data_IF_720259925741
#
_entry.id   IF_720259925741
#
_cell.length_a   1.000
_cell.length_b   1.000
_cell.length_c   1.000
_cell.angle_alpha   90.00
_cell.angle_beta   90.00
_cell.angle_gamma   90.00
#
_symmetry.space_group_name_H-M   'P 1'
#
loop_
_entity.id
_entity.type
_entity.pdbx_description
1 polymer ?
#
# COMPACT_ATOMS: atom_id res chain seq x y z
N UNK A 1 6.86 48.23 5.07
CA UNK A 1 7.48 47.09 5.90
C UNK A 1 7.72 46.01 4.88
N UNK A 2 8.72 45.18 4.96
CA UNK A 2 8.91 44.23 3.94
C UNK A 2 8.40 42.79 4.53
N UNK A 3 7.25 42.50 4.10
CA UNK A 3 6.57 41.17 4.40
C UNK A 3 7.21 39.74 4.97
N UNK A 4 7.13 39.07 6.03
CA UNK A 4 8.19 37.70 6.62
C UNK A 4 7.94 36.66 5.75
N UNK A 5 8.71 35.85 5.55
CA UNK A 5 8.39 34.67 4.98
C UNK A 5 7.83 33.86 6.18
N UNK A 6 6.97 33.10 5.33
CA UNK A 6 5.76 32.12 6.56
C UNK A 6 6.68 31.00 6.59
N UNK A 7 7.59 30.23 7.20
CA UNK A 7 8.61 28.95 6.87
C UNK A 7 7.37 27.96 7.43
N UNK A 8 6.24 28.33 8.10
CA UNK A 8 5.55 26.65 9.03
C UNK A 8 4.80 26.40 7.41
N UNK A 9 4.51 26.95 6.58
CA UNK A 9 3.73 26.44 5.21
C UNK A 9 4.62 25.78 4.53
N UNK A 10 6.06 26.04 4.07
CA UNK A 10 6.69 25.16 4.14
C UNK A 10 7.63 24.13 4.50
N UNK A 11 7.55 24.10 5.76
CA UNK A 11 7.90 22.85 6.49
C UNK A 11 7.06 21.76 6.44
N UNK A 12 5.78 22.41 6.75
CA UNK A 12 4.34 21.27 6.49
C UNK A 12 4.23 20.94 5.37
N UNK A 13 4.32 21.76 4.08
CA UNK A 13 4.22 20.89 2.84
C UNK A 13 5.60 19.98 2.48
N UNK A 14 6.62 20.37 3.04
CA UNK A 14 7.97 19.50 2.35
C UNK A 14 7.70 17.89 3.48
N UNK A 15 7.01 18.15 4.67
CA UNK A 15 6.65 17.25 5.89
C UNK A 15 5.76 16.20 5.33
N UNK A 16 4.79 16.91 4.23
CA UNK A 16 3.40 15.82 3.59
C UNK A 16 4.19 15.39 2.75
N UNK A 17 5.42 15.98 1.33
CA UNK A 17 5.84 15.23 0.61
C UNK A 17 6.94 14.34 1.05
N UNK A 18 7.87 14.51 1.97
CA UNK A 18 8.39 13.20 2.58
C UNK A 18 7.56 11.72 2.54
N UNK A 19 6.38 12.48 3.81
CA UNK A 19 5.42 11.35 4.10
C UNK A 19 5.18 10.87 2.61
N UNK A 20 4.74 11.07 2.05
CA UNK A 20 4.53 10.60 0.27
C UNK A 20 5.75 9.94 -0.11
N UNK A 21 6.28 10.34 -0.04
CA UNK A 21 7.42 9.76 -1.06
C UNK A 21 8.30 9.17 -0.34
N UNK A 22 8.66 8.85 0.99
CA UNK A 22 9.12 7.69 1.83
C UNK A 22 8.33 6.38 2.12
N UNK A 23 6.88 6.38 1.48
CA UNK A 23 6.41 4.74 1.59
C UNK A 23 6.98 4.07 0.46
N UNK A 24 7.12 4.16 -0.34
CA UNK A 24 7.70 3.07 -1.47
C UNK A 24 9.17 2.73 -0.91
N UNK A 25 10.12 3.57 -0.97
CA UNK A 25 11.25 3.32 -1.28
C UNK A 25 11.91 2.53 0.55
N UNK A 26 11.18 3.04 1.34
CA UNK A 26 11.36 2.69 2.40
C UNK A 26 10.53 2.66 3.45
N UNK A 27 9.04 2.01 3.35
CA UNK A 27 8.26 1.80 4.82
C UNK A 27 7.72 0.85 4.22
N UNK A 28 7.22 0.42 3.13
CA UNK A 28 6.21 -0.50 2.48
C UNK A 28 7.47 -2.16 2.12
N UNK A 29 8.93 -1.88 2.69
CA UNK A 29 9.97 -3.03 2.89
C UNK A 29 9.40 -3.93 4.05
N UNK A 30 8.69 -3.02 5.12
CA UNK A 30 8.79 -3.45 6.55
C UNK A 30 7.29 -4.01 6.27
N UNK A 31 7.35 -5.33 7.30
CA UNK A 31 5.69 -5.85 7.16
C UNK A 31 4.76 -5.11 8.18
N UNK A 32 5.04 -3.98 9.51
CA UNK A 32 4.74 -3.79 10.11
C UNK A 32 4.32 -2.24 9.89
N UNK A 33 4.84 -1.08 8.47
CA UNK A 33 4.54 -0.42 8.28
C UNK A 33 3.86 -0.40 7.13
N UNK A 34 4.14 -1.38 5.88
CA UNK A 34 3.52 -1.80 4.81
C UNK A 34 2.05 -2.12 5.26
N UNK A 35 1.33 -2.80 6.07
CA UNK A 35 0.45 -3.42 6.36
C UNK A 35 -0.34 -2.36 7.16
N UNK A 36 -0.13 -1.30 8.03
CA UNK A 36 -0.33 0.03 8.95
C UNK A 36 0.90 1.10 8.82
N UNK A 37 0.75 2.30 7.76
CA UNK A 37 1.86 3.45 7.26
C UNK A 37 2.04 4.34 8.39
N UNK A 38 1.98 3.73 9.75
CA UNK A 38 1.65 4.91 10.64
C UNK A 38 2.51 6.11 11.06
N UNK A 39 3.84 5.69 10.56
CA UNK A 39 4.95 6.32 10.11
C UNK A 39 4.77 8.14 9.01
N UNK A 40 3.86 7.67 7.88
CA UNK A 40 3.40 8.58 7.17
C UNK A 40 2.31 8.92 7.27
N UNK A 41 1.49 8.82 8.08
CA UNK A 41 0.14 9.04 9.42
C UNK A 41 0.71 10.00 10.01
N UNK A 42 2.23 9.93 11.09
CA UNK A 42 2.30 10.63 11.60
C UNK A 42 2.96 12.25 10.89
N UNK A 43 3.87 11.90 9.67
CA UNK A 43 4.23 13.01 8.85
C UNK A 43 3.46 13.59 8.53
N UNK A 44 2.00 13.29 8.00
CA UNK A 44 1.22 13.84 7.39
C UNK A 44 0.23 14.90 8.42
N UNK A 45 0.33 14.16 9.49
CA UNK A 45 -0.63 14.85 10.70
C UNK A 45 0.22 15.39 11.23
N UNK A 46 2.21 15.92 11.51
CA UNK A 46 2.61 17.23 11.63
C UNK A 46 2.64 17.90 10.33
N UNK A 47 2.45 17.88 9.67
CA UNK A 47 2.43 18.24 8.25
C UNK A 47 1.37 19.27 8.04
N UNK A 48 -0.34 19.18 8.34
CA UNK A 48 -0.88 19.35 8.52
C UNK A 48 -1.38 20.30 9.57
N UNK A 49 -0.69 20.12 11.02
CA UNK A 49 -0.70 21.13 11.83
C UNK A 49 0.25 22.45 11.54
N UNK A 50 1.65 21.83 10.80
CA UNK A 50 2.60 22.85 10.38
C UNK A 50 1.78 23.97 9.68
N UNK A 51 0.95 23.35 8.52
CA UNK A 51 0.21 23.96 7.23
C UNK A 51 -1.35 25.04 8.29
N UNK A 52 -1.65 24.06 8.90
CA UNK A 52 -2.88 25.23 9.34
C UNK A 52 -2.65 26.06 10.53
N UNK A 53 -1.32 25.78 11.17
CA UNK A 53 -0.58 27.21 11.66
C UNK A 53 -0.06 27.86 10.45
N UNK A 54 0.60 27.63 9.72
CA UNK A 54 0.86 28.51 8.86
C UNK A 54 -0.14 29.63 8.07
N UNK A 55 -1.14 28.73 7.94
CA UNK A 55 -1.93 29.28 6.70
C UNK A 55 -2.85 30.19 7.65
N UNK A 56 -2.85 29.94 9.33
CA UNK A 56 -3.41 30.63 9.91
C UNK A 56 -3.17 31.74 10.17
N UNK A 57 -1.77 32.07 10.39
CA UNK A 57 -0.89 33.11 10.38
C UNK A 57 -1.00 34.23 9.40
N UNK A 58 -1.07 33.79 8.01
CA UNK A 58 -1.22 34.06 7.13
C UNK A 58 -2.52 34.83 6.62
N UNK A 59 -3.52 34.61 7.27
CA UNK A 59 -4.98 34.96 7.30
C UNK A 59 -5.06 35.71 8.35
N UNK A 60 -4.15 35.83 9.60
CA UNK A 60 -4.67 36.73 10.75
C UNK A 60 -4.00 37.72 10.59
N UNK A 61 -2.44 38.03 10.17
CA UNK A 61 -1.86 38.39 9.93
C UNK A 61 -0.82 38.98 8.83
N UNK A 62 -1.92 39.11 7.62
CA UNK A 62 -1.87 39.57 6.19
C UNK A 62 -0.52 40.80 5.40
N UNK A 63 -0.22 41.23 6.74
CA UNK A 63 0.73 43.02 7.22
C UNK A 63 2.15 41.86 7.04
N UNK A 64 2.16 41.30 8.16
CA UNK A 64 3.41 40.66 8.61
C UNK A 64 3.92 39.22 7.56
N UNK A 65 2.99 38.58 7.31
CA UNK A 65 3.58 37.32 6.78
C UNK A 65 2.74 36.90 5.09
N UNK A 66 3.45 36.78 4.32
CA UNK A 66 3.26 36.31 2.69
C UNK A 66 2.80 34.90 2.60
N UNK A 67 1.62 34.61 1.86
CA UNK A 67 1.79 33.49 1.82
C UNK A 67 -0.28 33.12 1.95
N UNK A 68 -0.69 33.62 1.39
CA UNK A 68 -2.05 33.24 1.47
C UNK A 68 -2.70 32.64 0.33
N UNK A 69 -1.94 33.08 -0.95
CA UNK A 69 -2.59 32.14 -2.19
C UNK A 69 -1.54 30.83 -2.10
N UNK A 70 -0.26 31.25 -1.63
CA UNK A 70 0.90 30.10 -2.00
C UNK A 70 0.49 29.11 -1.53
N UNK A 71 -0.05 29.19 0.17
CA UNK A 71 0.01 28.69 1.43
C UNK A 71 -1.55 27.76 1.28
N UNK A 72 -2.70 28.38 0.64
CA UNK A 72 -3.55 27.49 0.36
C UNK A 72 -3.61 26.39 -0.65
N UNK A 73 -2.80 27.25 -2.16
CA UNK A 73 -2.45 26.17 -2.66
C UNK A 73 -1.90 24.77 -2.69
N UNK A 74 -0.40 25.34 -2.11
CA UNK A 74 -0.17 23.89 -1.13
C UNK A 74 -1.02 23.17 -0.18
N UNK A 75 -1.06 24.44 0.45
CA UNK A 75 -2.70 23.48 1.49
C UNK A 75 -3.36 22.18 1.05
N UNK A 76 -4.09 22.67 -0.45
CA UNK A 76 -5.22 22.01 -1.12
C UNK A 76 -4.03 20.91 -1.54
N UNK A 77 -2.99 21.23 -2.51
CA UNK A 77 -2.02 19.89 -3.06
C UNK A 77 -1.94 18.88 -1.97
N UNK A 78 -1.48 19.18 -0.38
CA UNK A 78 -1.52 18.51 0.71
C UNK A 78 -2.28 17.28 0.43
N UNK A 79 -4.24 18.21 1.32
CA UNK A 79 -5.35 17.44 1.09
C UNK A 79 -5.20 16.49 0.15
N UNK A 80 -5.27 16.94 -1.46
CA UNK A 80 -5.27 15.86 -2.43
C UNK A 80 -4.31 14.84 -2.34
N UNK A 81 -2.84 15.19 -1.84
CA UNK A 81 -1.46 13.93 -1.85
C UNK A 81 -2.21 12.73 -0.86
N UNK A 82 -2.72 13.41 0.17
CA UNK A 82 -2.85 12.57 1.36
C UNK A 82 -4.32 11.99 1.02
N UNK A 83 -4.98 12.40 0.39
CA UNK A 83 -6.53 11.66 0.01
C UNK A 83 -6.36 10.53 -1.20
N UNK A 84 -5.21 10.76 -1.85
CA UNK A 84 -4.95 9.85 -2.77
C UNK A 84 -4.09 9.01 -2.57
N UNK A 85 -3.42 8.81 -1.13
CA UNK A 85 -2.51 8.13 -0.71
C UNK A 85 -3.04 7.11 0.36
N UNK A 86 -4.05 7.98 1.20
CA UNK A 86 -5.19 6.74 1.52
C UNK A 86 -5.87 6.28 0.78
N UNK A 87 -6.92 6.58 -0.14
CA UNK A 87 -7.43 6.08 -1.25
C UNK A 87 -6.45 4.81 -1.98
N UNK A 88 -5.78 4.86 -2.44
CA UNK A 88 -4.76 4.03 -2.75
C UNK A 88 -4.33 2.69 -2.37
N UNK A 89 -4.05 3.07 -1.18
CA UNK A 89 -3.42 2.27 0.01
C UNK A 89 -5.11 1.53 0.68
N UNK A 90 -5.62 2.35 1.29
CA UNK A 90 -7.16 1.31 2.28
C UNK A 90 -8.07 0.80 1.43
N UNK A 91 -7.70 1.73 0.03
CA UNK A 91 -9.76 1.27 -0.89
C UNK A 91 -8.91 0.14 -1.84
N UNK A 92 -8.22 0.75 -2.60
CA UNK A 92 -7.62 0.30 -3.95
C UNK A 92 -7.13 -0.71 -3.46
N UNK A 93 -5.16 -1.18 -2.51
CA UNK A 93 -4.52 -2.23 -2.70
C UNK A 93 -5.52 -2.70 -1.76
N UNK A 94 -6.36 -2.79 -1.45
CA UNK A 94 -7.31 -3.86 -0.32
C UNK A 94 -8.21 -4.49 -1.41
N UNK A 95 -8.74 -4.05 -2.71
CA UNK A 95 -9.61 -4.88 -3.61
C UNK A 95 -8.87 -6.08 -4.02
N UNK A 96 -9.31 -7.37 -3.75
CA UNK A 96 -8.88 -8.44 -3.91
C UNK A 96 -9.55 -8.81 -5.48
N UNK A 97 -9.19 -9.39 -6.71
CA UNK A 97 -9.86 -9.94 -7.06
C UNK A 97 -10.90 -10.77 -7.25
N UNK A 98 -12.01 -10.80 -7.84
CA UNK A 98 -13.34 -11.57 -7.73
C UNK A 98 -13.00 -13.14 -7.59
N UNK A 99 -13.02 -13.62 -6.64
CA UNK A 99 -12.89 -15.41 -6.17
C UNK A 99 -13.56 -16.12 -7.34
N UNK A 100 -14.16 -15.78 -8.53
CA UNK A 100 -15.59 -16.27 -9.21
C UNK A 100 -15.03 -17.80 -9.73
N UNK A 101 -13.65 -17.90 -9.82
CA UNK A 101 -12.82 -19.43 -10.61
C UNK A 101 -12.86 -20.28 -9.41
N UNK A 102 -12.67 -19.81 -8.39
CA UNK A 102 -11.76 -20.40 -7.08
C UNK A 102 -13.24 -21.52 -6.61
N UNK A 103 -12.78 -22.96 -6.57
CA UNK A 103 -13.38 -24.04 -6.00
C UNK A 103 -14.19 -23.65 -4.53
N UNK A 104 -14.83 -23.96 -4.63
CA UNK A 104 -16.24 -23.83 -3.03
C UNK A 104 -16.17 -25.07 -2.17
N UNK A 105 -16.20 -24.89 -0.80
CA UNK A 105 -15.82 -25.82 0.10
C UNK A 105 -16.51 -27.09 -0.67
N UNK A 106 -16.10 -28.51 -0.34
CA UNK A 106 -16.96 -29.53 -1.20
C UNK A 106 -16.77 -29.74 -2.62
N UNK A 107 -16.42 -29.16 -3.62
CA UNK A 107 -16.34 -28.89 -4.64
C UNK A 107 -14.67 -29.89 -5.25
N UNK A 108 -15.02 -30.50 -6.23
CA UNK A 108 -13.94 -31.06 -6.69
C UNK A 108 -12.76 -30.22 -6.57
N UNK A 109 -11.71 -30.53 -6.66
CA UNK A 109 -10.47 -28.98 -7.34
C UNK A 109 -10.31 -29.64 -8.54
N UNK A 110 -10.41 -28.78 -9.16
CA UNK A 110 -9.82 -28.53 -10.75
C UNK A 110 -8.42 -29.02 -11.20
N UNK A 111 -7.98 -29.86 -11.94
CA UNK A 111 -6.62 -30.58 -12.15
C UNK A 111 -5.91 -29.06 -12.64
N UNK A 112 -4.29 -29.60 -11.86
CA UNK A 112 -3.53 -28.40 -12.60
C UNK A 112 -2.42 -29.14 -12.81
N UNK A 113 -1.81 -28.82 -13.92
CA UNK A 113 0.10 -29.00 -14.60
C UNK A 113 0.75 -27.63 -14.43
N UNK A 114 2.15 -28.05 -13.37
CA UNK A 114 2.95 -26.29 -13.10
C UNK A 114 4.36 -27.25 -13.07
N UNK A 115 5.26 -26.13 -13.43
CA UNK A 115 6.31 -26.87 -13.17
C UNK A 115 7.34 -26.76 -12.00
N UNK A 116 7.62 -27.62 -11.72
CA UNK A 116 8.69 -27.78 -10.51
C UNK A 116 9.80 -26.57 -10.51
N UNK A 117 10.76 -26.02 -9.72
CA UNK A 117 11.94 -25.57 -9.82
C UNK A 117 13.11 -26.17 -10.02
N UNK A 118 12.92 -27.25 -11.29
CA UNK A 118 13.77 -28.33 -11.76
C UNK A 118 13.09 -28.72 -13.19
N UNK A 119 12.19 -27.79 -13.36
CA UNK A 119 11.65 -27.64 -14.62
C UNK A 119 10.51 -28.88 -15.03
N UNK A 120 10.65 -29.94 -13.98
CA UNK A 120 9.50 -31.36 -13.74
C UNK A 120 8.18 -30.81 -13.80
N UNK A 121 7.22 -31.30 -14.72
CA UNK A 121 5.58 -31.10 -14.82
C UNK A 121 5.16 -31.92 -13.39
N UNK A 122 4.61 -31.16 -12.67
CA UNK A 122 3.29 -32.04 -11.27
C UNK A 122 2.25 -31.60 -11.69
N UNK A 123 1.36 -32.90 -11.51
CA UNK A 123 -0.26 -32.72 -11.55
C UNK A 123 -0.53 -33.04 -10.69
N UNK A 124 -1.70 -32.58 -10.00
CA UNK A 124 -2.68 -32.53 -8.49
C UNK A 124 -3.09 -34.26 -8.51
N UNK A 125 -2.85 -34.89 -9.73
CA UNK A 125 -3.14 -36.49 -9.58
C UNK A 125 -2.21 -36.91 -9.00
N UNK A 126 -0.68 -36.57 -9.46
CA UNK A 126 0.78 -37.44 -8.89
C UNK A 126 1.24 -36.90 -7.41
N UNK A 127 0.38 -35.94 -7.45
CA UNK A 127 0.17 -35.23 -5.65
C UNK A 127 -0.51 -35.65 -4.86
N UNK A 128 -1.60 -36.48 -5.08
CA UNK A 128 -2.63 -37.27 -4.32
C UNK A 128 -2.61 -39.04 -4.76
N UNK A 129 -1.11 -38.95 -5.18
CA UNK A 129 -0.77 -40.66 -5.39
C UNK A 129 -1.36 -40.97 -6.41
N UNK A 130 -1.60 -40.36 -7.80
CA UNK A 130 -1.77 -41.56 -8.99
C UNK A 130 -0.91 -41.34 -9.66
N UNK A 131 -0.27 -41.77 -9.87
CA UNK A 131 1.28 -41.32 -11.04
C UNK A 131 0.93 -41.19 -12.22
N UNK A 132 1.55 -41.35 -12.98
CA UNK A 132 1.28 -40.97 -14.86
C UNK A 132 0.91 -41.70 -15.62
N UNK A 133 1.24 -42.76 -15.08
CA UNK A 133 1.02 -44.13 -15.64
C UNK A 133 -0.17 -45.03 -14.40
N UNK A 134 -1.10 -44.86 -13.89
CA UNK A 134 -1.84 -45.33 -12.79
C UNK A 134 -1.42 -46.03 -11.82
N UNK A 135 0.13 -45.91 -11.75
CA UNK A 135 0.59 -46.78 -10.90
C UNK A 135 0.61 -46.39 -9.41
N UNK A 136 -0.27 -47.11 -8.42
CA UNK A 136 -0.47 -46.46 -7.24
C UNK A 136 1.04 -46.54 -6.39
N UNK A 137 1.28 -45.42 -6.18
CA UNK A 137 2.18 -44.71 -5.19
C UNK A 137 1.27 -44.80 -3.63
N UNK A 138 2.09 -44.96 -2.50
CA UNK A 138 1.17 -44.47 -1.28
C UNK A 138 0.13 -43.30 -1.68
N UNK A 139 -1.02 -44.29 -1.04
CA UNK A 139 -2.11 -42.91 -1.43
C UNK A 139 -1.78 -41.62 -0.36
N UNK A 140 -2.03 -40.67 -0.67
CA UNK A 140 -1.97 -39.18 0.00
C UNK A 140 -3.30 -39.15 0.58
N UNK A 141 -3.41 -39.10 1.98
CA UNK A 141 -4.77 -38.85 2.22
C UNK A 141 -5.61 -37.32 1.56
N UNK A 142 -4.74 -36.74 1.74
CA UNK A 142 -4.90 -35.08 1.19
C UNK A 142 -3.80 -34.37 0.57
N UNK A 143 -3.89 -33.51 -0.22
CA UNK A 143 -2.91 -32.58 -0.59
C UNK A 143 -3.33 -31.07 0.02
N UNK A 144 -1.90 -30.27 0.46
CA UNK A 144 -2.35 -28.84 0.98
C UNK A 144 -1.77 -27.92 0.38
N UNK A 145 -2.71 -27.34 -0.62
CA UNK A 145 -1.68 -26.33 -1.48
C UNK A 145 -1.49 -25.10 -0.64
N UNK A 146 -0.47 -24.64 -0.53
CA UNK A 146 0.05 -23.06 0.65
C UNK A 146 0.05 -22.38 -1.02
N UNK A 147 -0.90 -20.74 -0.99
CA UNK A 147 -0.56 -20.06 -1.85
C UNK A 147 0.47 -18.99 -1.53
N UNK A 148 1.55 -18.13 -1.68
CA UNK A 148 1.84 -17.23 -1.01
C UNK A 148 2.51 -16.08 -2.22
N UNK A 149 2.05 -14.98 -1.62
CA UNK A 149 2.76 -13.67 -2.47
C UNK A 149 3.98 -13.70 -2.14
N UNK A 150 5.21 -13.94 -3.63
CA UNK A 150 6.17 -13.82 -3.63
C UNK A 150 6.71 -12.14 -2.96
N UNK A 151 7.68 -12.78 -2.52
CA UNK A 151 8.42 -11.17 -1.75
C UNK A 151 9.04 -10.55 -3.46
N UNK A 152 9.08 -9.81 -4.02
CA UNK A 152 9.85 -9.02 -4.64
C UNK A 152 10.15 -7.84 -4.41
#
# INVERSE_FOLDING_TARGET
>A
MKRRWNFLIWAGFVLVVIGLMSYVPFFALFPITRDFPWVNLLLFGGGAVLLGAGLRRAFKQPELYRGKILGSLLGALSVAGIGFFSYGLFYVARQLPPATAAPRVGQKTPDFTLLDQNGKTVTLAELLGSGPNGAAGPKASGALLIFYRGHW
#
